data_IF_635135795820
#
_entry.id   IF_635135795820
#
_cell.length_a   1.000
_cell.length_b   1.000
_cell.length_c   1.000
_cell.angle_alpha   90.00
_cell.angle_beta   90.00
_cell.angle_gamma   90.00
#
_symmetry.space_group_name_H-M   'P 1'
#
loop_
_entity.id
_entity.type
_entity.pdbx_description
1 polymer ?
#
# COMPACT_ATOMS: atom_id res chain seq x y z
N UNK A 1 -11.24 -26.73 22.81
CA UNK A 1 -12.66 -26.48 22.33
C UNK A 1 -12.43 -28.46 22.50
N UNK A 2 -11.25 -29.47 22.19
CA UNK A 2 -11.05 -31.03 22.29
C UNK A 2 -11.96 -31.29 23.49
N UNK A 3 -10.72 -30.64 24.87
CA UNK A 3 -10.81 -31.06 25.79
C UNK A 3 -12.75 -30.85 26.68
N UNK A 4 -13.20 -29.59 26.24
CA UNK A 4 -14.21 -28.62 27.02
C UNK A 4 -15.38 -30.04 25.78
N UNK A 5 -15.06 -30.43 25.10
CA UNK A 5 -16.30 -31.06 24.35
C UNK A 5 -16.06 -32.75 24.01
N UNK A 6 -14.96 -33.31 24.95
CA UNK A 6 -14.95 -34.78 25.21
C UNK A 6 -14.96 -35.50 23.80
N UNK A 7 -14.06 -34.64 22.35
CA UNK A 7 -14.36 -35.49 21.63
C UNK A 7 -12.68 -35.34 21.33
N UNK A 8 -11.79 -36.37 21.64
CA UNK A 8 -10.17 -36.64 21.41
C UNK A 8 -9.78 -36.89 20.12
N UNK A 9 -10.54 -37.26 19.21
CA UNK A 9 -10.84 -37.76 17.66
C UNK A 9 -10.54 -36.62 16.85
N UNK A 10 -10.88 -34.96 17.81
CA UNK A 10 -11.20 -34.09 16.59
C UNK A 10 -9.59 -33.55 16.40
N UNK A 11 -9.77 -33.10 15.21
CA UNK A 11 -7.93 -32.84 14.52
C UNK A 11 -8.37 -30.65 13.88
N UNK A 12 -7.53 -30.15 14.04
CA UNK A 12 -7.27 -28.72 13.77
C UNK A 12 -6.27 -28.46 12.13
N UNK A 13 -6.63 -28.23 11.18
CA UNK A 13 -6.11 -28.55 10.02
C UNK A 13 -5.83 -27.20 9.39
N UNK A 14 -4.70 -26.33 9.41
CA UNK A 14 -4.86 -24.53 8.66
C UNK A 14 -4.01 -24.86 7.16
N UNK A 15 -4.51 -23.96 6.38
CA UNK A 15 -4.06 -24.35 4.80
C UNK A 15 -3.95 -22.85 4.73
N UNK A 16 -2.64 -22.64 4.03
CA UNK A 16 -1.93 -21.04 3.44
C UNK A 16 -1.64 -21.10 2.10
N UNK A 17 -1.59 -20.27 1.62
CA UNK A 17 -0.66 -20.05 0.31
C UNK A 17 -0.32 -18.67 0.38
N UNK A 18 0.16 -18.08 1.68
CA UNK A 18 0.81 -17.10 1.63
C UNK A 18 1.78 -17.06 2.81
N UNK A 19 2.84 -17.87 2.13
CA UNK A 19 4.12 -18.32 3.13
C UNK A 19 4.85 -17.01 3.25
N UNK A 20 5.01 -16.10 2.83
CA UNK A 20 5.93 -14.77 2.80
C UNK A 20 5.00 -13.98 4.15
N UNK A 21 4.10 -14.44 4.60
CA UNK A 21 3.01 -13.36 6.02
C UNK A 21 3.58 -14.29 7.18
N UNK A 22 4.27 -15.60 7.04
CA UNK A 22 4.59 -16.30 8.08
C UNK A 22 6.00 -16.21 8.16
N UNK A 23 6.83 -16.16 7.41
CA UNK A 23 8.56 -15.69 7.43
C UNK A 23 9.16 -14.12 7.82
N UNK A 24 8.28 -12.91 8.02
CA UNK A 24 8.63 -11.77 8.45
C UNK A 24 8.55 -11.94 10.21
N UNK A 25 9.29 -12.40 10.99
CA UNK A 25 9.27 -11.59 12.38
C UNK A 25 9.67 -12.94 13.38
N UNK A 26 10.10 -12.90 14.41
CA UNK A 26 10.39 -13.76 15.00
C UNK A 26 9.46 -14.78 16.08
N UNK A 27 9.80 -16.24 15.59
CA UNK A 27 8.83 -17.10 15.86
C UNK A 27 7.29 -16.97 15.81
N UNK A 28 6.98 -16.45 14.73
CA UNK A 28 5.56 -16.06 14.34
C UNK A 28 4.84 -17.03 13.84
N UNK A 29 5.81 -18.34 13.39
CA UNK A 29 5.40 -19.55 13.45
C UNK A 29 4.84 -20.45 14.24
N UNK A 30 5.81 -20.66 14.99
CA UNK A 30 5.48 -20.96 16.43
C UNK A 30 4.55 -20.47 17.17
N UNK A 31 3.89 -19.02 16.94
CA UNK A 31 3.14 -18.34 18.00
C UNK A 31 1.58 -18.96 17.13
N UNK A 32 1.61 -19.41 15.85
CA UNK A 32 0.68 -19.69 15.25
C UNK A 32 0.41 -21.30 15.12
N UNK A 33 1.30 -22.05 15.51
CA UNK A 33 1.06 -23.38 15.83
C UNK A 33 0.21 -23.19 17.16
N UNK A 34 0.92 -22.87 18.17
CA UNK A 34 0.49 -22.94 19.73
C UNK A 34 -1.21 -21.87 19.44
N UNK A 35 -1.35 -21.36 19.11
CA UNK A 35 -2.53 -20.50 18.53
C UNK A 35 -3.86 -21.71 18.43
N UNK A 36 -3.29 -22.28 17.74
CA UNK A 36 -4.18 -23.13 16.53
C UNK A 36 -4.34 -24.53 17.25
N UNK A 37 -3.25 -24.97 17.89
CA UNK A 37 -3.26 -26.10 18.90
C UNK A 37 -2.62 -27.41 17.60
N UNK A 38 -1.99 -26.96 16.95
CA UNK A 38 -1.46 -27.64 15.50
C UNK A 38 0.13 -27.91 15.88
N UNK A 39 0.14 -29.43 16.10
CA UNK A 39 1.51 -29.74 15.92
C UNK A 39 2.59 -30.04 15.07
N UNK A 40 1.90 -30.28 13.51
CA UNK A 40 2.98 -30.26 12.66
C UNK A 40 2.54 -29.71 11.38
N UNK A 41 3.87 -29.10 10.73
CA UNK A 41 3.67 -28.26 9.29
C UNK A 41 4.18 -29.36 8.40
N UNK A 42 3.33 -29.12 7.58
CA UNK A 42 3.39 -29.70 6.46
C UNK A 42 4.12 -28.73 5.05
N UNK A 43 5.11 -28.78 4.71
CA UNK A 43 4.93 -27.32 3.41
C UNK A 43 5.11 -28.58 1.79
N UNK A 44 4.53 -27.93 1.01
CA UNK A 44 4.28 -28.07 -0.10
C UNK A 44 4.78 -27.01 -1.65
N UNK A 45 5.80 -26.64 -1.13
CA UNK A 45 6.34 -25.82 -2.49
C UNK A 45 6.07 -26.62 -4.22
N UNK A 46 5.76 -25.04 -4.95
CA UNK A 46 5.53 -26.09 -6.58
C UNK A 46 6.80 -26.86 -7.21
N UNK A 47 8.14 -26.56 -6.34
CA UNK A 47 9.07 -27.66 -7.15
C UNK A 47 9.23 -28.85 -6.02
N UNK A 48 8.13 -28.94 -5.62
CA UNK A 48 8.30 -30.35 -4.46
C UNK A 48 7.81 -31.58 -6.17
N UNK A 49 8.44 -32.47 -5.74
CA UNK A 49 8.73 -33.40 -6.81
C UNK A 49 7.14 -33.75 -7.34
N UNK A 50 6.50 -34.64 -6.08
CA UNK A 50 5.38 -34.84 -6.55
C UNK A 50 4.30 -33.89 -6.81
N UNK A 51 4.34 -32.33 -6.15
CA UNK A 51 3.69 -30.89 -6.72
C UNK A 51 3.92 -31.02 -7.91
N UNK A 52 5.06 -31.38 -8.55
CA UNK A 52 5.29 -31.29 -9.96
C UNK A 52 4.93 -31.79 -10.90
N UNK A 53 4.68 -33.15 -10.73
CA UNK A 53 4.22 -34.45 -11.14
C UNK A 53 2.64 -34.39 -11.44
N UNK A 54 2.30 -33.88 -10.48
CA UNK A 54 0.88 -33.53 -10.57
C UNK A 54 -0.01 -32.50 -11.09
N UNK A 55 0.68 -30.79 -11.54
CA UNK A 55 1.27 -30.18 -12.14
C UNK A 55 1.01 -30.38 -13.52
N UNK A 56 1.78 -31.45 -14.10
CA UNK A 56 2.41 -31.65 -15.42
C UNK A 56 1.42 -32.67 -15.79
N UNK A 57 0.51 -33.33 -15.12
CA UNK A 57 -0.56 -34.07 -15.59
C UNK A 57 -1.85 -33.39 -15.70
N UNK A 58 -2.26 -32.44 -14.64
CA UNK A 58 -3.22 -31.54 -14.87
C UNK A 58 -2.88 -30.13 -15.43
N UNK A 59 -2.49 -30.08 -16.50
CA UNK A 59 -1.70 -28.63 -16.54
C UNK A 59 -3.08 -27.68 -16.89
N UNK A 60 -3.15 -26.37 -16.14
CA UNK A 60 -4.33 -25.53 -16.08
C UNK A 60 -4.57 -24.95 -17.89
N UNK A 61 -5.50 -24.88 -18.00
CA UNK A 61 -5.72 -24.05 -19.16
C UNK A 61 -5.63 -22.56 -18.89
N UNK A 62 -4.58 -22.03 -19.91
CA UNK A 62 -4.01 -20.51 -19.02
C UNK A 62 -4.57 -19.62 -20.80
N UNK A 63 -5.41 -18.68 -19.81
CA UNK A 63 -5.81 -17.94 -21.02
C UNK A 63 -5.22 -16.15 -20.59
N UNK A 64 -4.00 -15.79 -21.55
CA UNK A 64 -3.62 -14.79 -20.82
C UNK A 64 -4.59 -13.73 -21.49
N UNK A 65 -5.29 -12.49 -20.86
CA UNK A 65 -5.74 -11.40 -21.62
C UNK A 65 -5.14 -10.58 -21.68
N UNK A 66 -4.74 -9.39 -22.39
CA UNK A 66 -4.04 -8.43 -21.94
C UNK A 66 -4.75 -7.33 -22.37
N UNK A 67 -5.37 -6.51 -21.17
CA UNK A 67 -6.17 -5.22 -20.95
C UNK A 67 -5.97 -4.32 -21.09
N UNK A 68 -5.96 -3.45 -21.67
CA UNK A 68 -5.10 -1.72 -21.34
C UNK A 68 -6.03 -0.90 -21.17
N UNK A 69 -5.50 0.28 -20.70
CA UNK A 69 -6.20 1.19 -19.78
C UNK A 69 -7.40 1.82 -20.57
N UNK A 70 -8.03 2.15 -20.33
CA UNK A 70 -9.04 3.40 -20.91
C UNK A 70 -8.54 4.80 -21.35
N UNK A 71 -8.43 5.33 -22.52
CA UNK A 71 -8.23 6.85 -21.93
C UNK A 71 -7.97 7.66 -20.87
N UNK A 72 -8.86 7.85 -20.70
CA UNK A 72 -9.44 8.40 -19.13
C UNK A 72 -8.86 7.88 -18.03
N UNK A 73 -8.69 6.88 -18.05
CA UNK A 73 -7.56 5.90 -16.94
C UNK A 73 -6.50 6.16 -17.17
N UNK A 74 -5.66 6.43 -18.48
CA UNK A 74 -4.13 6.92 -18.64
C UNK A 74 -4.46 8.17 -18.40
N UNK A 75 -5.30 9.56 -18.35
CA UNK A 75 -5.55 10.65 -17.88
C UNK A 75 -5.04 10.58 -16.44
N UNK A 76 -5.97 10.18 -15.68
CA UNK A 76 -6.02 10.06 -14.67
C UNK A 76 -4.60 9.39 -13.81
N UNK A 77 -4.29 8.34 -14.27
CA UNK A 77 -2.89 7.46 -13.92
C UNK A 77 -1.65 8.74 -14.28
N UNK A 78 -1.44 9.71 -15.17
CA UNK A 78 -0.82 10.61 -15.72
C UNK A 78 -0.81 11.68 -14.22
N UNK A 79 -1.94 12.15 -14.30
CA UNK A 79 -2.34 12.96 -13.08
C UNK A 79 -2.16 12.93 -11.82
N UNK A 80 -1.90 11.74 -11.59
CA UNK A 80 -1.22 11.35 -10.39
C UNK A 80 -0.27 10.87 -10.33
N UNK A 81 0.80 10.61 -11.34
CA UNK A 81 2.06 10.48 -11.40
C UNK A 81 3.00 12.26 -11.22
N UNK A 82 1.94 13.18 -12.07
CA UNK A 82 2.52 14.41 -11.98
C UNK A 82 2.64 14.97 -10.28
N UNK A 83 1.60 14.60 -9.60
CA UNK A 83 1.43 15.04 -8.79
C UNK A 83 2.37 14.16 -7.42
N UNK A 84 2.80 13.36 -8.03
CA UNK A 84 3.54 12.41 -7.06
C UNK A 84 5.07 12.79 -7.10
N UNK A 85 5.16 13.00 -8.35
CA UNK A 85 6.24 13.65 -8.96
C UNK A 85 6.68 15.38 -7.95
N UNK A 86 5.59 16.25 -8.18
CA UNK A 86 5.83 17.46 -7.99
C UNK A 86 6.07 17.38 -5.93
N UNK A 87 5.60 16.61 -5.54
CA UNK A 87 5.69 15.79 -4.15
C UNK A 87 6.77 15.91 -3.32
N UNK A 88 7.88 14.59 -4.72
CA UNK A 88 8.99 13.98 -4.12
C UNK A 88 9.95 14.92 -4.68
N UNK A 89 9.79 15.89 -5.64
CA UNK A 89 10.69 17.44 -5.81
C UNK A 89 10.75 18.07 -4.44
N UNK A 90 9.59 18.36 -3.92
CA UNK A 90 9.53 19.21 -2.38
C UNK A 90 10.09 18.32 -1.92
N UNK A 91 9.92 17.51 -1.23
CA UNK A 91 10.12 16.41 -0.20
C UNK A 91 11.86 16.17 -0.23
N UNK A 92 12.12 16.40 -1.47
CA UNK A 92 13.80 16.34 -1.82
C UNK A 92 14.52 18.05 -1.48
N UNK A 93 13.78 18.73 -1.90
CA UNK A 93 14.60 20.21 -1.45
C UNK A 93 14.34 20.61 -0.24
N UNK A 94 13.48 20.22 0.49
CA UNK A 94 13.46 20.09 2.09
C UNK A 94 14.06 19.44 3.13
N UNK A 95 14.24 18.09 2.66
CA UNK A 95 15.28 16.98 3.00
C UNK A 95 16.73 17.42 2.59
N UNK A 96 17.30 18.19 1.93
CA UNK A 96 18.16 18.12 1.42
C UNK A 96 18.88 16.39 1.43
N UNK A 97 18.06 15.54 1.01
CA UNK A 97 18.60 14.51 1.17
C UNK A 97 18.47 13.89 -0.40
N UNK A 98 19.41 13.00 -0.97
CA UNK A 98 19.39 12.39 -2.57
C UNK A 98 18.67 11.52 -1.71
N UNK A 99 17.93 11.77 -3.06
CA UNK A 99 16.37 10.42 -3.00
C UNK A 99 16.31 9.67 -4.75
N UNK A 100 17.49 10.31 -5.58
CA UNK A 100 17.71 10.02 -7.04
C UNK A 100 17.60 8.24 -7.08
N UNK A 101 17.58 7.47 -6.12
CA UNK A 101 18.15 5.91 -5.66
C UNK A 101 16.74 5.40 -5.78
N UNK A 102 16.13 6.27 -4.39
CA UNK A 102 14.48 5.53 -4.41
C UNK A 102 13.47 6.67 -4.82
N UNK A 103 13.56 7.60 -5.96
CA UNK A 103 12.64 7.90 -6.70
C UNK A 103 12.12 7.11 -7.77
N UNK A 104 12.90 6.35 -8.13
CA UNK A 104 11.98 5.12 -8.88
C UNK A 104 11.70 4.10 -8.40
N UNK A 105 12.02 4.02 -6.89
CA UNK A 105 11.16 2.92 -6.34
C UNK A 105 10.32 3.34 -5.25
N UNK A 106 9.94 4.84 -5.28
CA UNK A 106 9.04 5.56 -4.50
C UNK A 106 7.69 5.21 -5.28
N UNK A 107 7.99 5.54 -6.60
CA UNK A 107 6.38 5.31 -7.41
C UNK A 107 5.77 3.97 -7.45
N UNK A 108 6.76 2.73 -6.82
CA UNK A 108 6.01 1.54 -7.22
C UNK A 108 5.93 0.61 -5.81
N UNK A 109 6.96 0.49 -5.03
CA UNK A 109 6.88 0.28 -3.85
C UNK A 109 6.57 0.21 -2.35
N UNK A 110 5.11 0.14 -1.51
CA UNK A 110 5.36 -0.09 -0.36
C UNK A 110 5.78 0.08 0.55
N UNK A 111 7.13 -0.41 0.29
CA UNK A 111 8.25 -0.87 1.48
C UNK A 111 9.11 0.63 1.34
N UNK A 112 8.94 1.21 0.28
CA UNK A 112 9.69 2.46 -0.38
C UNK A 112 9.66 3.57 1.09
N UNK A 113 8.71 4.17 1.53
CA UNK A 113 7.69 4.85 2.37
C UNK A 113 8.66 4.72 3.89
N UNK A 114 8.97 3.11 4.30
CA UNK A 114 9.82 2.87 5.88
C UNK A 114 10.88 3.61 5.31
N UNK A 115 11.72 3.27 4.43
CA UNK A 115 13.01 3.56 3.84
C UNK A 115 13.42 5.11 3.43
N UNK A 116 12.04 5.81 3.16
CA UNK A 116 12.08 7.07 3.08
C UNK A 116 12.23 8.02 4.61
N UNK A 117 11.05 7.40 5.29
CA UNK A 117 11.57 8.02 6.55
C UNK A 117 12.61 7.51 7.57
N UNK A 118 12.89 6.33 6.80
CA UNK A 118 14.35 6.38 8.04
C UNK A 118 15.43 7.12 7.52
N UNK A 119 15.46 7.26 6.16
CA UNK A 119 16.90 8.12 5.96
C UNK A 119 16.43 9.86 6.12
N UNK A 120 15.12 10.34 6.18
CA UNK A 120 14.84 11.45 6.88
C UNK A 120 15.13 11.90 7.88
N UNK A 121 14.77 10.49 9.00
CA UNK A 121 14.55 10.53 10.30
C UNK A 121 16.44 10.56 10.57
N UNK A 122 17.06 9.68 9.32
CA UNK A 122 18.82 10.00 9.75
C UNK A 122 19.68 11.60 9.73
N UNK A 123 18.77 11.99 8.94
CA UNK A 123 19.45 13.28 8.49
C UNK A 123 19.14 14.22 9.95
N UNK A 124 20.96 14.91 10.60
CA UNK A 124 20.88 15.47 11.42
C UNK A 124 20.10 16.99 11.20
N UNK A 125 20.16 17.33 10.65
CA UNK A 125 19.81 18.75 9.96
C UNK A 125 17.82 19.16 10.64
N UNK A 126 17.29 17.73 10.14
CA UNK A 126 15.84 17.70 10.64
C UNK A 126 15.20 17.65 11.82
N UNK A 127 14.97 19.02 12.21
CA UNK A 127 14.26 18.60 13.80
C UNK A 127 12.97 20.10 13.35
N UNK A 128 12.33 19.62 14.33
CA UNK A 128 10.91 20.41 13.95
C UNK A 128 9.95 20.62 12.94
N UNK A 129 9.77 21.62 12.90
CA UNK A 129 8.40 22.02 11.80
C UNK A 129 8.69 21.37 10.33
N UNK A 130 10.29 21.63 9.57
CA UNK A 130 10.97 20.81 8.82
C UNK A 130 10.64 18.87 8.67
N UNK A 131 10.82 18.26 9.73
CA UNK A 131 10.80 17.21 9.82
C UNK A 131 9.20 16.77 9.73
N UNK A 132 8.35 17.69 10.49
CA UNK A 132 6.95 17.76 10.23
C UNK A 132 6.48 17.35 8.95
N UNK A 133 6.76 18.46 8.11
CA UNK A 133 6.43 19.00 6.76
C UNK A 133 7.16 17.67 5.82
N UNK A 134 8.04 17.05 5.74
CA UNK A 134 8.84 15.99 5.32
C UNK A 134 7.99 14.92 5.76
N UNK A 135 7.19 14.62 7.11
CA UNK A 135 6.53 13.24 7.28
C UNK A 135 5.19 13.51 6.67
N UNK A 136 4.24 14.61 6.33
CA UNK A 136 3.26 14.92 5.78
C UNK A 136 3.95 14.91 3.82
N UNK A 137 4.55 14.91 3.62
CA UNK A 137 4.63 14.89 2.33
C UNK A 137 4.54 13.20 1.88
N UNK A 138 5.24 12.57 3.02
CA UNK A 138 5.72 10.92 2.81
C UNK A 138 4.04 10.60 2.59
N UNK A 139 3.23 10.89 3.71
CA UNK A 139 2.38 10.43 4.00
C UNK A 139 1.11 10.64 2.75
N UNK A 140 0.69 11.80 2.21
CA UNK A 140 0.66 11.97 0.86
C UNK A 140 1.42 11.41 -0.20
N UNK A 141 2.54 11.04 0.12
CA UNK A 141 2.49 10.07 -0.88
C UNK A 141 1.72 8.48 -1.07
N UNK A 142 2.34 8.36 -0.23
CA UNK A 142 1.39 6.65 0.65
C UNK A 142 -0.03 6.94 0.10
N UNK A 143 -0.49 8.37 -0.03
CA UNK A 143 -2.23 8.16 -0.04
C UNK A 143 -2.57 8.21 -1.78
N UNK A 144 -1.39 8.97 -2.81
CA UNK A 144 -1.19 8.98 -4.05
C UNK A 144 -1.16 7.61 -4.56
N UNK A 145 -0.21 6.85 -3.73
CA UNK A 145 -0.37 5.54 -4.31
C UNK A 145 -1.35 4.97 -4.25
N UNK A 146 -1.63 4.90 -3.18
CA UNK A 146 -3.22 3.72 -2.95
C UNK A 146 -4.04 4.17 -4.05
N UNK A 147 -4.22 5.73 -4.21
CA UNK A 147 -4.96 6.29 -4.95
C UNK A 147 -4.63 5.51 -6.37
N UNK A 148 -3.49 5.22 -7.12
CA UNK A 148 -3.14 4.56 -7.64
C UNK A 148 -3.80 3.12 -8.09
N UNK A 149 -3.14 2.50 -6.99
CA UNK A 149 -3.73 1.10 -6.89
C UNK A 149 -5.11 1.17 -7.52
N UNK A 150 -6.18 2.04 -6.46
CA UNK A 150 -7.27 1.37 -6.21
C UNK A 150 -7.71 1.88 -8.07
N UNK A 151 -7.38 2.98 -8.80
CA UNK A 151 -7.39 3.07 -9.93
C UNK A 151 -8.02 1.74 -10.97
N UNK A 152 -6.93 0.96 -10.79
CA UNK A 152 -7.10 -0.89 -11.09
C UNK A 152 -8.31 -2.16 -10.54
N UNK A 153 -8.13 -1.32 -9.41
CA UNK A 153 -9.06 -2.29 -8.35
C UNK A 153 -10.55 -2.14 -8.68
N UNK A 154 -10.87 -0.52 -8.54
CA UNK A 154 -12.15 -0.50 -8.03
C UNK A 154 -12.97 0.60 -9.42
N UNK A 155 -13.96 -0.08 -9.09
CA UNK A 155 -14.96 0.28 -10.48
C UNK A 155 -15.23 1.94 -10.42
N UNK A 156 -15.46 2.77 -11.36
CA UNK A 156 -15.82 4.12 -11.21
C UNK A 156 -16.18 4.98 -10.56
N UNK A 157 -17.02 4.60 -10.07
CA UNK A 157 -18.31 5.29 -9.06
C UNK A 157 -17.33 5.17 -7.77
N UNK A 158 -16.93 3.60 -7.16
CA UNK A 158 -16.22 3.48 -5.89
C UNK A 158 -14.89 4.52 -6.12
N UNK A 159 -14.20 4.27 -6.59
CA UNK A 159 -12.99 5.07 -7.31
C UNK A 159 -13.52 6.73 -6.76
N UNK A 160 -14.28 7.16 -7.53
CA UNK A 160 -14.57 8.47 -7.77
C UNK A 160 -14.83 8.74 -6.07
N UNK A 161 -15.75 8.37 -5.32
CA UNK A 161 -16.67 7.94 -4.11
C UNK A 161 -15.39 8.36 -3.10
N UNK A 162 -14.36 7.05 -3.47
CA UNK A 162 -12.82 7.40 -2.73
C UNK A 162 -12.19 8.47 -2.60
N UNK A 163 -11.82 9.25 -3.75
CA UNK A 163 -11.16 10.70 -4.10
C UNK A 163 -12.05 11.70 -3.39
N UNK A 164 -13.54 11.75 -3.49
CA UNK A 164 -14.04 12.64 -2.43
C UNK A 164 -13.76 12.57 -1.27
N UNK A 165 -14.09 10.97 -0.73
CA UNK A 165 -13.64 11.36 0.71
C UNK A 165 -12.10 11.51 0.93
N UNK A 166 -11.10 11.30 0.41
CA UNK A 166 -9.69 11.76 0.38
C UNK A 166 -9.70 13.31 0.29
N UNK A 167 -10.53 14.10 -0.28
CA UNK A 167 -10.54 15.53 -0.54
C UNK A 167 -11.14 15.77 0.27
N UNK A 168 -11.88 15.69 1.01
CA UNK A 168 -12.25 16.50 2.09
C UNK A 168 -12.01 16.08 3.72
N UNK A 169 -10.89 15.10 3.65
CA UNK A 169 -10.01 14.43 4.58
C UNK A 169 -8.77 14.84 4.56
N UNK A 170 -8.32 15.74 3.39
CA UNK A 170 -7.09 15.83 3.13
C UNK A 170 -7.48 17.88 3.16
N UNK A 171 -8.66 18.26 3.42
CA UNK A 171 -9.31 19.41 2.96
C UNK A 171 -9.34 19.86 4.65
N UNK A 172 -9.75 19.32 5.33
CA UNK A 172 -10.28 19.18 6.91
C UNK A 172 -8.73 19.92 7.81
N UNK A 173 -9.32 20.96 8.33
CA UNK A 173 -8.18 20.83 9.22
C UNK A 173 -8.92 20.21 10.50
N UNK A 174 -8.11 19.34 11.18
CA UNK A 174 -8.39 18.94 12.05
C UNK A 174 -8.66 19.80 12.95
N UNK A 175 -9.72 20.15 13.84
CA UNK A 175 -9.78 20.77 15.18
C UNK A 175 -9.96 19.94 16.23
N UNK A 176 -8.88 19.81 16.53
CA UNK A 176 -8.44 19.09 17.79
C UNK A 176 -8.42 20.03 19.06
N UNK A 177 -9.24 19.70 19.55
CA UNK A 177 -9.84 20.50 21.05
C UNK A 177 -8.61 21.08 21.98
N UNK A 178 -7.93 20.77 21.49
CA UNK A 178 -6.16 21.03 22.34
C UNK A 178 -5.33 22.02 21.37
N UNK A 179 -5.74 23.50 21.16
CA UNK A 179 -5.33 24.08 20.29
C UNK A 179 -3.72 24.63 19.51
N UNK A 180 -2.93 23.60 19.64
CA UNK A 180 -1.43 23.41 19.48
C UNK A 180 -1.27 22.63 18.24
N UNK A 181 -2.19 22.21 17.25
CA UNK A 181 -1.23 21.48 15.91
C UNK A 181 -2.73 21.95 14.72
N UNK A 182 -2.63 22.69 14.29
CA UNK A 182 -3.28 22.78 13.26
C UNK A 182 -2.35 21.70 12.05
N UNK A 183 -3.27 21.19 11.49
CA UNK A 183 -2.57 20.41 10.08
C UNK A 183 -3.09 21.38 8.39
N UNK A 184 -2.63 21.86 8.51
CA UNK A 184 -2.48 22.32 7.11
C UNK A 184 -2.84 21.73 6.04
N UNK A 185 -4.05 22.14 5.20
CA UNK A 185 -4.60 21.15 4.39
C UNK A 185 -3.26 20.61 3.06
N UNK A 186 -3.13 19.33 2.69
CA UNK A 186 -1.90 18.86 1.82
C UNK A 186 -2.04 19.77 0.22
N UNK A 187 -0.83 20.18 0.44
CA UNK A 187 -0.36 21.38 -0.65
C UNK A 187 -0.60 20.48 -1.75
N UNK A 188 -1.08 19.76 -2.57
CA UNK A 188 -0.80 18.87 -3.73
C UNK A 188 -2.58 19.06 -4.18
N UNK A 189 -3.55 18.87 -3.21
CA UNK A 189 -4.76 19.51 -3.52
C UNK A 189 -5.08 20.45 -4.43
N UNK A 190 -3.82 21.99 -4.33
CA UNK A 190 -4.05 22.94 -5.13
C UNK A 190 -3.21 22.79 -6.48
N UNK A 191 -2.69 22.06 -6.58
CA UNK A 191 -2.04 21.60 -7.95
C UNK A 191 -3.19 21.62 -9.30
N UNK A 192 -3.21 21.34 -10.22
CA UNK A 192 -3.70 21.98 -11.86
C UNK A 192 -3.67 20.27 -11.86
N UNK A 193 -2.87 19.57 -11.85
CA UNK A 193 -2.91 18.38 -12.27
C UNK A 193 -4.30 17.62 -11.56
N UNK A 194 -4.54 18.08 -9.79
CA UNK A 194 -5.31 17.54 -9.37
C UNK A 194 -6.95 17.71 -9.31
N UNK A 195 -7.26 19.06 -9.83
CA UNK A 195 -8.27 19.66 -10.83
C UNK A 195 -8.73 18.43 -11.91
N UNK A 196 -7.79 18.56 -12.83
CA UNK A 196 -7.98 17.13 -13.74
C UNK A 196 -7.56 15.96 -13.33
N UNK A 197 -7.66 15.50 -12.47
CA UNK A 197 -8.07 14.36 -11.88
C UNK A 197 -9.02 13.75 -11.32
N UNK A 198 -9.74 15.05 -10.55
CA UNK A 198 -11.03 14.81 -9.93
C UNK A 198 -11.81 14.82 -11.29
N UNK A 199 -11.77 16.28 -12.19
CA UNK A 199 -12.44 16.16 -13.43
C UNK A 199 -12.15 15.06 -14.20
N UNK A 200 -11.67 14.44 -14.47
CA UNK A 200 -11.41 13.38 -15.01
C UNK A 200 -12.28 12.60 -14.43
N UNK A 201 -12.05 11.98 -13.40
CA UNK A 201 -12.71 10.87 -12.31
C UNK A 201 -14.45 11.18 -12.72
N UNK A 202 -14.35 12.00 -12.27
CA UNK A 202 -16.14 12.74 -12.36
C UNK A 202 -17.11 12.41 -13.87
N UNK A 203 -15.98 12.57 -15.23
CA UNK A 203 -16.86 12.31 -16.59
C UNK A 203 -16.36 10.89 -16.56
N UNK A 204 -15.86 9.83 -15.48
CA UNK A 204 -15.62 8.54 -16.05
C UNK A 204 -17.14 8.22 -15.39
N UNK A 205 -17.88 8.61 -14.97
CA UNK A 205 -18.58 8.05 -13.94
C UNK A 205 -20.40 8.28 -15.44
#
# INVERSE_FOLDING_TARGET
>A
YREGNNKPESFVRGLTDQVCALVGGFNKVGKLMDTMSVGNIYLWPRFHLSIKEYCARHPPDVVQLAVSLTPRMKRIQASIIEIMVACTAQLAHLSKVDLSEITSEVNILPSADSKLRQKIGRSKHMRGTKLRACNELVADLKTLRHMLSSLLRHDCISFYKMLESIRVTAAVPLNSSSGLFQKEPSQWLLLEATETLYQTARERI
#
